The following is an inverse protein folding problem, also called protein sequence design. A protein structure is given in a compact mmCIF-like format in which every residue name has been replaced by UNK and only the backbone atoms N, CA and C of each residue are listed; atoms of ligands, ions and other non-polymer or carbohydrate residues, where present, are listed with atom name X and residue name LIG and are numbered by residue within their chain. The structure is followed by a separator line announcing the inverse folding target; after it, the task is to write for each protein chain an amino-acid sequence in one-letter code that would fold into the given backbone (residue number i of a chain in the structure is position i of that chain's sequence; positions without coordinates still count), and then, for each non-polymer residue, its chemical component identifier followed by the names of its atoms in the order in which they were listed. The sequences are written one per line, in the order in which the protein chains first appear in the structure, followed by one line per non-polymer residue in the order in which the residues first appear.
data_IF_835034735386
#
_entry.id   IF_835034735386
#
_cell.length_a   1.000
_cell.length_b   1.000
_cell.length_c   1.000
_cell.angle_alpha   90.00
_cell.angle_beta   90.00
_cell.angle_gamma   90.00
#
_symmetry.space_group_name_H-M   'P 1'
#
loop_
_entity.id
_entity.type
_entity.pdbx_description
1 polymer ?
#
# COMPACT_ATOMS: atom_id res chain seq x y z
N UNK A 1 7.09 -13.80 -13.49
CA UNK A 1 5.61 -13.60 -13.08
C UNK A 1 4.81 -15.03 -12.66
N UNK A 2 4.74 -14.37 -11.38
CA UNK A 2 4.09 -15.81 -10.56
C UNK A 2 2.93 -16.19 -11.39
N UNK A 3 3.08 -17.90 -10.60
CA UNK A 3 2.18 -18.80 -11.32
C UNK A 3 0.83 -19.04 -11.24
N UNK A 4 0.33 -18.37 -10.44
CA UNK A 4 -1.08 -17.55 -9.74
C UNK A 4 -1.15 -16.62 -9.41
N UNK A 5 -2.52 -16.28 -9.61
CA UNK A 5 -2.95 -14.68 -9.78
C UNK A 5 -2.94 -14.50 -8.24
N UNK A 6 -3.17 -13.21 -7.55
CA UNK A 6 -3.06 -12.85 -6.45
C UNK A 6 -4.48 -13.60 -5.53
N UNK A 7 -5.25 -12.68 -6.43
CA UNK A 7 -7.17 -13.39 -6.01
C UNK A 7 -6.93 -14.95 -5.66
N UNK A 8 -6.58 -15.98 -6.34
CA UNK A 8 -6.33 -17.07 -6.31
C UNK A 8 -5.49 -17.66 -4.85
N UNK A 9 -4.46 -17.01 -4.79
CA UNK A 9 -3.32 -17.10 -3.65
C UNK A 9 -4.07 -16.48 -2.02
N UNK A 10 -5.57 -15.74 -2.29
CA UNK A 10 -5.82 -14.92 -0.95
C UNK A 10 -6.62 -16.34 -0.23
N UNK A 11 -7.25 -16.60 -1.64
CA UNK A 11 -8.28 -17.82 -1.57
C UNK A 11 -7.63 -19.39 -0.09
N UNK A 12 -5.81 -19.05 -0.97
CA UNK A 12 -5.66 -20.35 -0.30
C UNK A 12 -4.63 -20.28 1.56
N UNK A 13 -4.56 -19.32 1.59
CA UNK A 13 -4.07 -18.63 2.87
C UNK A 13 -3.71 -17.21 2.84
N UNK A 14 -2.38 -17.07 3.93
CA UNK A 14 -2.42 -15.56 3.99
C UNK A 14 -1.35 -15.27 3.04
N UNK A 15 -0.71 -14.06 2.78
CA UNK A 15 0.09 -13.49 1.87
C UNK A 15 0.69 -12.20 2.40
N UNK A 16 2.17 -12.06 2.16
CA UNK A 16 2.99 -11.46 2.99
C UNK A 16 3.35 -10.41 2.06
N UNK A 17 2.67 -9.52 2.49
CA UNK A 17 2.93 -7.90 1.83
C UNK A 17 4.39 -7.63 2.14
N UNK A 18 5.15 -6.56 2.19
CA UNK A 18 5.92 -5.73 2.28
C UNK A 18 5.69 -4.54 3.53
N UNK A 19 6.82 -3.78 3.88
CA UNK A 19 7.29 -2.95 4.96
C UNK A 19 6.90 -1.45 4.00
N UNK A 20 6.54 -0.61 4.81
CA UNK A 20 7.39 1.11 4.66
C UNK A 20 8.49 1.17 3.78
N UNK A 21 8.46 1.35 2.40
CA UNK A 21 9.33 1.84 1.50
C UNK A 21 10.08 2.64 1.93
N UNK A 22 9.51 3.99 2.16
CA UNK A 22 10.48 5.51 3.07
C UNK A 22 11.24 4.78 4.21
N UNK A 23 10.96 3.82 4.64
CA UNK A 23 11.57 3.42 6.13
C UNK A 23 13.01 2.74 5.70
N UNK A 24 12.87 1.82 4.41
CA UNK A 24 13.76 0.96 4.00
C UNK A 24 14.88 2.10 3.61
N UNK A 25 14.30 2.96 2.75
CA UNK A 25 15.08 4.19 2.01
C UNK A 25 15.99 4.71 3.05
N UNK A 26 15.15 5.47 3.86
CA UNK A 26 16.12 6.31 5.03
C UNK A 26 16.93 5.13 5.45
N UNK A 27 16.63 4.03 5.90
CA UNK A 27 18.15 3.34 6.29
C UNK A 27 18.90 3.28 5.44
N UNK A 28 18.54 2.74 4.02
CA UNK A 28 19.90 3.19 2.77
C UNK A 28 20.41 4.75 3.19
N UNK A 29 19.86 5.61 3.58
CA UNK A 29 21.05 7.15 3.48
C UNK A 29 20.11 7.86 2.58
N UNK A 30 18.98 7.27 2.24
CA UNK A 30 18.06 8.97 1.21
C UNK A 30 17.41 9.91 1.90
N UNK A 31 17.52 10.83 1.56
CA UNK A 31 16.83 11.97 1.99
C UNK A 31 15.42 11.79 0.96
N UNK A 32 14.49 11.99 2.02
CA UNK A 32 13.37 12.05 1.46
C UNK A 32 12.53 13.10 1.94
N UNK A 33 12.61 14.13 2.46
CA UNK A 33 12.90 15.23 2.47
C UNK A 33 11.50 16.13 1.70
N UNK A 34 11.74 15.69 0.12
CA UNK A 34 11.16 16.39 -1.06
C UNK A 34 9.74 16.12 -0.88
N UNK A 35 8.91 17.31 -1.09
CA UNK A 35 7.37 16.71 -1.73
C UNK A 35 7.17 15.91 -2.63
N UNK A 36 8.08 15.03 -3.34
CA UNK A 36 7.45 13.63 -4.07
C UNK A 36 8.13 12.62 -2.95
N UNK A 37 8.38 12.95 -1.65
CA UNK A 37 9.09 12.03 -1.34
C UNK A 37 10.22 10.96 -2.16
N UNK A 38 9.29 9.38 -1.79
CA UNK A 38 10.78 8.27 -2.46
C UNK A 38 10.30 8.13 -4.02
N UNK A 39 9.39 8.86 -4.59
CA UNK A 39 8.67 9.28 -5.83
C UNK A 39 9.90 9.86 -6.57
N UNK A 40 10.85 10.67 -5.93
CA UNK A 40 11.59 11.60 -6.98
C UNK A 40 13.16 10.66 -7.23
N UNK A 41 13.15 9.52 -6.07
CA UNK A 41 13.95 8.92 -6.56
C UNK A 41 13.81 8.04 -7.60
N UNK A 42 12.90 7.72 -8.34
CA UNK A 42 12.15 6.79 -9.68
C UNK A 42 12.95 7.87 -10.43
N UNK A 43 13.60 8.83 -10.70
CA UNK A 43 14.14 9.90 -11.57
C UNK A 43 15.74 9.66 -10.98
N UNK A 44 15.95 10.31 -10.12
CA UNK A 44 17.73 10.63 -8.85
C UNK A 44 18.09 9.22 -8.75
N UNK A 45 17.31 8.07 -8.21
CA UNK A 45 18.13 7.32 -7.66
C UNK A 45 17.45 5.67 -8.06
N UNK A 46 17.19 5.17 -8.97
CA UNK A 46 16.33 4.29 -9.32
C UNK A 46 16.65 2.57 -8.42
N UNK A 47 17.83 2.79 -8.42
CA UNK A 47 18.83 1.48 -7.95
C UNK A 47 18.52 1.10 -6.51
N UNK A 48 18.34 2.53 -5.72
CA UNK A 48 17.96 2.61 -4.14
C UNK A 48 16.45 1.95 -4.06
N UNK A 49 15.69 2.27 -5.01
CA UNK A 49 14.43 1.74 -4.98
C UNK A 49 14.02 0.18 -5.14
N UNK A 50 15.28 0.03 -6.18
CA UNK A 50 15.52 -1.93 -6.45
C UNK A 50 15.89 -2.31 -5.21
N UNK A 51 17.18 -1.86 -4.94
CA UNK A 51 17.54 -2.76 -3.25
C UNK A 51 16.89 -2.47 -2.32
N UNK A 52 15.62 -1.43 -2.06
CA UNK A 52 15.06 -1.09 -1.33
C UNK A 52 13.89 -2.49 -1.41
N UNK A 53 12.85 -2.99 -2.35
CA UNK A 53 12.46 -3.81 -2.41
C UNK A 53 12.77 -5.29 -2.54
N UNK A 54 14.46 -5.64 -2.94
CA UNK A 54 15.19 -6.75 -3.00
C UNK A 54 15.09 -6.98 -1.10
N UNK A 55 15.28 -5.74 -0.13
CA UNK A 55 15.77 -6.21 0.73
C UNK A 55 14.13 -6.91 1.35
N UNK A 56 12.91 -6.36 1.30
CA UNK A 56 11.42 -6.89 1.71
C UNK A 56 11.41 -8.27 0.51
N UNK A 57 12.31 -8.60 -0.47
CA UNK A 57 11.99 -10.33 -0.79
C UNK A 57 12.65 -10.76 -0.57
N UNK A 58 14.12 -10.70 0.23
CA UNK A 58 14.57 -11.10 1.03
C UNK A 58 14.64 -11.68 1.79
N UNK A 59 13.46 -10.33 2.69
CA UNK A 59 12.79 -10.54 4.28
C UNK A 59 11.43 -11.66 4.51
N UNK A 60 11.07 -12.03 3.33
CA UNK A 60 10.16 -13.32 2.58
C UNK A 60 8.98 -12.65 2.44
N UNK A 61 8.44 -11.14 2.07
CA UNK A 61 7.47 -10.52 1.40
C UNK A 61 7.30 -11.27 -0.24
N UNK A 62 6.06 -11.54 -0.39
CA UNK A 62 5.66 -11.93 -1.66
C UNK A 62 4.73 -11.05 -2.31
N UNK A 63 4.30 -10.19 -2.10
CA UNK A 63 3.96 -8.94 -2.17
C UNK A 63 4.88 -7.58 -2.20
N UNK A 64 5.26 -6.91 -3.67
CA UNK A 64 6.33 -5.89 -3.39
C UNK A 64 4.84 -4.51 -3.60
N UNK A 65 4.41 -3.77 -3.03
CA UNK A 65 4.04 -2.21 -3.35
C UNK A 65 5.15 -1.31 -3.80
N UNK A 66 5.16 -1.25 -5.25
CA UNK A 66 5.76 0.21 -5.18
C UNK A 66 5.74 1.24 -5.20
N UNK A 67 6.53 2.00 -5.82
CA UNK A 67 6.86 3.98 -5.36
C UNK A 67 6.29 4.36 -5.86
N UNK A 68 4.60 4.38 -6.21
CA UNK A 68 3.81 4.84 -6.59
C UNK A 68 2.84 5.91 -5.87
N UNK A 69 2.74 5.78 -4.14
CA UNK A 69 1.57 6.50 -3.37
C UNK A 69 1.78 7.83 -3.70
N UNK A 70 2.35 8.84 -3.85
CA UNK A 70 2.40 10.32 -3.99
C UNK A 70 2.26 10.52 -5.46
N UNK A 71 3.52 9.73 -6.11
CA UNK A 71 3.50 9.77 -7.85
C UNK A 71 2.09 9.74 -8.18
N UNK A 72 2.13 11.00 -9.17
CA UNK A 72 0.41 11.66 -9.58
C UNK A 72 1.16 12.59 -11.03
N UNK A 73 0.74 12.63 -11.97
CA UNK A 73 0.52 13.88 -12.99
C UNK A 73 0.59 14.95 -12.93
N UNK A 74 0.02 15.55 -11.67
CA UNK A 74 -0.33 16.51 -11.34
C UNK A 74 1.19 16.87 -10.26
N UNK A 75 1.68 16.11 -10.01
CA UNK A 75 2.38 16.12 -8.44
C UNK A 75 3.89 16.00 -9.29
N UNK A 76 4.27 15.62 -10.76
CA UNK A 76 5.05 15.73 -11.23
C UNK A 76 5.44 16.53 -12.03
N UNK A 77 4.02 17.39 -12.80
CA UNK A 77 4.46 18.60 -13.27
C UNK A 77 4.39 19.61 -12.54
N UNK A 78 4.19 19.56 -11.03
CA UNK A 78 4.56 20.68 -10.04
C UNK A 78 6.67 20.64 -9.95
N UNK A 79 7.02 19.75 -10.79
CA UNK A 79 8.46 19.51 -10.77
C UNK A 79 9.02 20.10 -12.03
N UNK A 80 8.24 20.32 -13.30
CA UNK A 80 7.79 20.17 -14.48
C UNK A 80 8.22 19.58 -15.28
N UNK A 81 8.01 18.07 -15.43
CA UNK A 81 8.15 16.68 -15.51
C UNK A 81 6.79 16.67 -16.52
N UNK A 82 6.45 16.69 -17.45
CA UNK A 82 6.05 16.34 -18.74
C UNK A 82 4.75 15.03 -18.32
N UNK A 83 3.49 14.80 -18.96
CA UNK A 83 3.03 13.73 -18.64
C UNK A 83 3.18 12.31 -19.50
N UNK A 84 4.48 12.43 -20.46
CA UNK A 84 5.05 11.76 -21.22
C UNK A 84 6.16 10.62 -20.10
N UNK A 85 6.97 11.55 -19.76
CA UNK A 85 8.01 11.31 -18.85
C UNK A 85 7.73 10.68 -17.29
N UNK A 86 6.12 11.33 -16.97
CA UNK A 86 5.56 10.90 -15.66
C UNK A 86 5.14 9.47 -15.87
N UNK A 87 4.32 9.37 -17.00
CA UNK A 87 3.94 7.60 -17.64
C UNK A 87 5.26 7.01 -17.78
N UNK A 88 6.15 6.83 -18.16
CA UNK A 88 7.54 6.59 -17.97
C UNK A 88 8.18 6.58 -16.60
N UNK A 89 8.15 7.26 -15.74
CA UNK A 89 8.32 7.26 -14.00
C UNK A 89 7.30 6.23 -13.43
N UNK A 90 5.72 6.03 -13.89
CA UNK A 90 4.70 5.11 -13.44
C UNK A 90 5.08 3.69 -14.01
N UNK A 91 5.94 3.22 -14.99
CA UNK A 91 6.31 2.08 -15.75
C UNK A 91 7.26 1.38 -14.93
N UNK A 92 8.63 2.65 -14.75
CA UNK A 92 9.66 2.44 -14.22
C UNK A 92 9.97 1.95 -12.94
N UNK A 93 8.75 2.48 -11.49
CA UNK A 93 8.27 1.88 -10.37
C UNK A 93 8.07 0.12 -10.41
N UNK A 94 7.02 -0.23 -11.67
CA UNK A 94 6.72 -1.29 -11.70
C UNK A 94 7.88 -2.36 -12.22
N UNK A 95 8.75 -1.68 -13.24
CA UNK A 95 9.72 -2.45 -13.25
C UNK A 95 10.77 -2.83 -12.00
N UNK A 96 11.29 -1.68 -11.78
CA UNK A 96 11.66 -2.06 -10.56
C UNK A 96 11.68 -2.67 -9.37
N UNK A 97 10.25 -2.74 -9.29
CA UNK A 97 9.72 -3.81 -8.55
C UNK A 97 9.70 -5.22 -8.69
N UNK A 98 9.70 -5.40 -10.14
CA UNK A 98 9.45 -6.83 -11.02
C UNK A 98 11.30 -7.63 -11.14
N UNK A 99 12.01 -6.55 -11.27
CA UNK A 99 13.46 -6.24 -11.06
C UNK A 99 13.87 -7.17 -9.52
N UNK A 100 13.50 -6.79 -8.86
CA UNK A 100 13.44 -7.27 -6.94
C UNK A 100 13.10 -8.65 -6.92
N UNK A 101 11.50 -8.38 -7.25
CA UNK A 101 10.72 -10.03 -7.37
C UNK A 101 11.50 -11.01 -8.38
N UNK A 102 12.12 -10.67 -9.15
CA UNK A 102 13.07 -11.96 -9.27
C UNK A 102 14.51 -12.13 -9.08
N UNK A 103 14.94 -11.63 -7.45
CA UNK A 103 15.94 -11.69 -7.22
C UNK A 103 15.61 -13.01 -6.11
N UNK A 104 14.48 -13.98 -5.75
CA UNK A 104 14.11 -15.13 -5.25
C UNK A 104 13.71 -15.95 -6.27
N UNK A 105 13.82 -17.15 -6.20
CA UNK A 105 13.30 -18.71 -6.76
C UNK A 105 11.79 -18.90 -6.24
N UNK A 106 10.61 -17.94 -6.11
CA UNK A 106 9.72 -18.39 -5.52
C UNK A 106 8.81 -16.80 -6.51
N UNK A 107 7.12 -17.82 -6.23
CA UNK A 107 6.28 -16.06 -6.99
C UNK A 107 6.15 -15.07 -5.82
N UNK A 108 6.58 -13.93 -6.25
CA UNK A 108 6.31 -12.61 -5.75
C UNK A 108 5.57 -11.64 -6.88
N UNK A 109 4.77 -11.04 -6.16
CA UNK A 109 3.50 -10.03 -7.00
C UNK A 109 4.13 -8.92 -6.84
N UNK A 110 3.92 -7.83 -7.67
CA UNK A 110 4.00 -6.52 -7.47
C UNK A 110 2.74 -5.41 -7.79
N UNK A 111 2.07 -5.05 -6.57
CA UNK A 111 1.32 -4.29 -6.40
C UNK A 111 1.73 -2.61 -6.87
N UNK A 112 0.66 -2.19 -7.79
CA UNK A 112 1.05 -0.82 -8.39
C UNK A 112 0.03 0.32 -6.87
N UNK A 113 0.63 0.65 -6.18
CA UNK A 113 0.80 2.07 -5.18
C UNK A 113 -0.19 2.82 -5.99
N UNK A 114 -1.29 3.56 -5.57
CA UNK A 114 -2.30 4.37 -5.53
C UNK A 114 -2.81 5.14 -4.32
N UNK A 115 -1.92 5.85 -3.73
CA UNK A 115 -2.08 6.44 -2.43
C UNK A 115 -3.69 7.78 -2.98
N UNK A 116 -3.80 8.19 -1.80
CA UNK A 116 -5.30 9.31 -2.00
C UNK A 116 -4.53 10.46 -2.27
N UNK A 117 -5.58 11.19 -2.67
CA UNK A 117 -5.29 12.84 -3.13
C UNK A 117 -4.58 13.87 -2.01
N UNK A 118 -5.09 13.32 -1.22
CA UNK A 118 -4.04 13.83 0.14
C UNK A 118 -3.03 13.55 0.20
N UNK A 119 -1.89 12.49 0.04
CA UNK A 119 -1.01 12.21 -0.22
C UNK A 119 -0.08 13.20 -1.43
N UNK A 120 -0.69 13.87 -2.43
CA UNK A 120 -0.24 14.59 -3.52
C UNK A 120 0.03 16.11 -2.75
N UNK A 121 -1.25 16.42 -1.88
CA UNK A 121 -0.98 17.88 -1.27
C UNK A 121 0.14 17.93 0.04
N UNK A 122 0.88 17.00 0.28
CA UNK A 122 1.48 17.07 1.26
C UNK A 122 1.58 17.78 2.24
N UNK A 123 0.29 17.57 2.88
CA UNK A 123 -0.15 18.41 4.24
C UNK A 123 -0.65 17.84 4.77
N UNK A 124 -0.73 16.35 5.00
CA UNK A 124 -1.27 15.19 6.08
C UNK A 124 -2.63 15.21 5.58
N UNK A 125 -3.38 15.66 4.88
CA UNK A 125 -4.68 15.41 4.29
C UNK A 125 -4.91 14.15 4.44
N UNK A 126 -3.72 13.43 3.75
CA UNK A 126 -4.56 11.45 3.49
C UNK A 126 -4.84 11.46 5.05
N UNK A 127 -4.93 11.74 6.22
CA UNK A 127 -5.14 11.64 7.58
C UNK A 127 -6.27 12.35 8.19
N UNK A 128 -7.10 13.09 7.04
CA UNK A 128 -8.28 14.25 7.51
C UNK A 128 -9.31 13.88 6.49
N UNK A 129 -8.80 13.58 5.26
CA UNK A 129 -10.18 13.40 3.81
C UNK A 129 -10.46 14.74 3.63
N UNK A 130 -11.64 14.87 3.10
CA UNK A 130 -12.69 15.63 2.90
C UNK A 130 -12.03 17.31 2.20
N UNK A 131 -11.39 17.01 1.36
CA UNK A 131 -10.38 17.91 0.29
C UNK A 131 -11.20 19.03 0.13
N UNK A 132 -12.67 19.08 -0.18
CA UNK A 132 -13.27 20.47 -0.56
C UNK A 132 -13.72 20.14 -2.04
N UNK A 133 -14.04 18.50 -2.59
CA UNK A 133 -13.24 17.57 -4.55
C UNK A 133 -14.63 17.21 -4.23
N UNK A 134 -15.47 17.32 -4.89
CA UNK A 134 -16.58 16.26 -5.72
C UNK A 134 -15.99 14.80 -5.52
N UNK A 135 -16.80 13.92 -5.77
CA UNK A 135 -16.40 12.43 -6.10
C UNK A 135 -15.70 12.42 -7.50
N UNK A 136 -16.57 13.35 -8.59
CA UNK A 136 -15.88 13.26 -10.14
C UNK A 136 -14.99 14.06 -10.69
N UNK A 137 -14.50 14.88 -9.49
CA UNK A 137 -13.03 15.41 -9.19
C UNK A 137 -11.71 14.45 -8.93
N UNK A 138 -12.34 14.23 -8.01
CA UNK A 138 -11.60 13.04 -7.63
C UNK A 138 -11.40 11.91 -8.37
N UNK A 139 -12.26 11.24 -9.11
CA UNK A 139 -12.52 10.18 -9.79
C UNK A 139 -11.38 10.59 -11.35
N UNK A 140 -11.69 12.13 -11.67
CA UNK A 140 -10.90 12.61 -12.84
C UNK A 140 -9.32 13.17 -12.67
N UNK A 141 -8.73 12.68 -11.39
CA UNK A 141 -7.49 12.68 -10.30
C UNK A 141 -6.72 11.45 -10.92
N UNK A 142 -7.85 10.22 -10.03
CA UNK A 142 -7.17 9.40 -10.12
C UNK A 142 -7.03 8.21 -11.48
N UNK A 143 -8.39 8.66 -12.28
CA UNK A 143 -7.72 7.50 -13.78
C UNK A 143 -6.93 7.69 -14.29
N UNK A 144 -6.20 9.26 -14.61
CA UNK A 144 -5.06 8.92 -15.78
C UNK A 144 -4.01 8.17 -14.77
N UNK A 145 -3.60 7.94 -13.88
CA UNK A 145 -3.02 7.84 -13.09
C UNK A 145 -3.20 5.98 -12.95
N UNK A 146 -4.27 5.44 -12.73
CA UNK A 146 -4.64 4.46 -12.64
C UNK A 146 -4.51 3.41 -13.88
N UNK A 147 -4.97 4.30 -15.07
CA UNK A 147 -4.93 3.80 -16.63
C UNK A 147 -3.24 3.32 -17.07
N UNK A 148 -2.33 4.58 -16.52
CA UNK A 148 -0.96 4.42 -17.09
C UNK A 148 -0.34 3.55 -15.80
N UNK A 149 -0.64 3.08 -14.46
CA UNK A 149 -0.41 2.16 -13.64
C UNK A 149 -0.42 0.69 -14.54
N UNK A 150 -1.68 0.42 -14.89
CA UNK A 150 -2.40 -0.71 -15.39
C UNK A 150 -1.65 -0.49 -16.61
N UNK A 151 -1.15 0.33 -17.63
CA UNK A 151 -0.65 -0.23 -19.14
C UNK A 151 0.81 -0.72 -18.72
N UNK A 152 1.57 -0.28 -17.27
CA UNK A 152 2.51 -1.04 -17.26
C UNK A 152 2.48 -1.73 -16.28
N UNK A 153 1.57 -2.98 -16.55
CA UNK A 153 1.73 -4.67 -15.76
C UNK A 153 2.21 -4.59 -14.66
N UNK A 154 1.46 -3.82 -13.66
CA UNK A 154 1.76 -4.45 -12.36
C UNK A 154 0.39 -6.07 -11.85
N UNK A 155 1.08 -6.60 -11.05
CA UNK A 155 -0.18 -8.08 -10.73
C UNK A 155 -1.22 -7.59 -10.57
N UNK A 156 -1.37 -6.68 -9.78
CA UNK A 156 -2.68 -5.62 -8.69
C UNK A 156 -2.57 -4.09 -8.76
N UNK A 157 -3.37 -3.59 -8.19
CA UNK A 157 -3.37 -2.45 -7.69
C UNK A 157 -3.86 -2.42 -6.45
N UNK A 158 -2.70 -1.18 -5.38
CA UNK A 158 -3.19 -0.97 -4.23
C UNK A 158 -3.58 0.45 -4.04
N UNK A 159 -5.17 0.42 -3.57
CA UNK A 159 -6.13 1.36 -3.28
C UNK A 159 -5.67 2.06 -1.78
N UNK A 160 -4.92 2.80 -1.30
CA UNK A 160 -4.00 2.46 0.09
C UNK A 160 -4.24 3.57 0.78
N UNK A 161 -4.31 3.67 2.05
CA UNK A 161 -4.18 4.64 3.10
C UNK A 161 -5.50 5.78 2.76
N UNK A 162 -6.75 5.22 2.47
CA UNK A 162 -7.72 6.32 1.60
C UNK A 162 -8.40 6.29 3.00
N UNK A 163 -8.60 8.24 3.55
CA UNK A 163 -9.38 8.83 4.04
C UNK A 163 -10.57 8.53 4.00
N UNK A 164 -10.66 8.59 3.35
CA UNK A 164 -12.56 9.07 2.85
C UNK A 164 -13.32 7.90 1.79
N UNK A 165 -14.58 7.81 2.40
CA UNK A 165 -15.37 6.99 1.51
C UNK A 165 -16.16 7.64 -0.04
N UNK A 166 -15.79 9.04 0.06
CA UNK A 166 -16.18 9.80 -1.32
C UNK A 166 -15.22 9.93 -1.97
N UNK A 167 -13.77 9.43 -1.78
CA UNK A 167 -12.79 9.32 -2.28
C UNK A 167 -13.02 7.34 -2.72
N UNK A 168 -12.50 6.67 -2.08
CA UNK A 168 -12.85 5.38 -1.93
C UNK A 168 -13.91 5.25 -3.53
N UNK A 169 -15.04 5.44 -3.05
CA UNK A 169 -16.00 4.98 -4.41
C UNK A 169 -15.66 6.05 -5.48
N UNK A 170 -14.35 6.99 -5.60
CA UNK A 170 -14.18 7.58 -6.76
C UNK A 170 -12.94 7.14 -7.48
N UNK A 171 -12.26 6.54 -6.29
CA UNK A 171 -11.21 5.28 -7.10
C UNK A 171 -11.72 3.85 -7.50
N UNK A 172 -13.22 3.31 -6.88
CA UNK A 172 -13.87 2.29 -7.73
C UNK A 172 -13.72 2.71 -8.86
N UNK A 173 -14.47 3.59 -8.41
CA UNK A 173 -14.86 4.63 -10.47
C UNK A 173 -13.98 3.91 -11.30
N UNK A 174 -12.34 4.57 -10.71
CA UNK A 174 -11.42 4.99 -11.51
C UNK A 174 -10.41 3.61 -12.03
N UNK A 175 -10.96 2.63 -11.53
CA UNK A 175 -10.48 1.04 -11.81
C UNK A 175 -11.61 0.48 -12.81
N UNK A 176 -12.79 0.52 -12.65
CA UNK A 176 -13.41 0.10 -13.56
C UNK A 176 -13.00 0.06 -14.66
N UNK A 177 -12.85 -0.97 -15.19
CA UNK A 177 -12.70 -1.69 -16.73
C UNK A 177 -10.57 -1.72 -16.99
N UNK A 178 -9.95 -1.92 -15.76
CA UNK A 178 -8.83 -1.79 -15.86
C UNK A 178 -8.09 -3.46 -15.98
N UNK A 179 -9.08 -3.97 -15.44
CA UNK A 179 -8.68 -5.86 -16.05
C UNK A 179 -7.67 -6.37 -14.95
N UNK A 180 -7.39 -5.28 -13.98
CA UNK A 180 -6.67 -5.87 -12.75
C UNK A 180 -7.58 -6.06 -11.48
N UNK A 181 -6.76 -7.03 -10.41
CA UNK A 181 -7.60 -6.80 -9.26
C UNK A 181 -6.85 -5.68 -8.16
N UNK A 182 -7.77 -5.36 -7.23
CA UNK A 182 -7.38 -4.46 -6.19
C UNK A 182 -7.54 -4.79 -5.38
N UNK A 183 -7.38 -4.14 -4.22
CA UNK A 183 -7.09 -3.90 -2.83
C UNK A 183 -8.23 -2.68 -2.55
N UNK A 184 -8.63 -2.64 -1.66
CA UNK A 184 -9.21 -1.15 -0.88
C UNK A 184 -8.56 -1.53 0.44
N UNK A 185 -7.82 -0.11 0.86
CA UNK A 185 -7.70 -0.19 1.91
C UNK A 185 -7.27 0.94 3.04
N UNK A 186 -8.36 1.16 3.84
CA UNK A 186 -8.52 2.55 4.55
C UNK A 186 -7.53 3.28 5.66
N UNK A 187 -7.16 4.34 5.91
CA UNK A 187 -6.65 5.05 7.15
C UNK A 187 -7.88 5.24 8.24
N UNK A 188 -7.53 4.82 9.43
CA UNK A 188 -8.84 4.75 10.25
C UNK A 188 -8.13 5.44 11.75
N UNK A 189 -9.17 5.69 12.44
CA UNK A 189 -9.10 5.88 14.16
C UNK A 189 -10.18 5.17 14.23
N UNK A 190 -9.44 4.45 16.00
CA UNK A 190 -10.89 3.28 16.83
C UNK A 190 -11.99 2.90 15.60
N UNK A 191 -13.16 2.84 15.53
CA UNK A 191 -14.26 2.64 14.75
C UNK A 191 -14.48 3.35 14.02
N UNK A 192 -13.66 3.96 13.04
CA UNK A 192 -13.92 5.16 11.89
C UNK A 192 -12.65 5.45 10.84
N UNK A 193 -13.26 5.65 9.42
CA UNK A 193 -12.56 5.92 8.76
C UNK A 193 -11.86 7.73 9.13
N UNK A 194 -10.74 8.35 8.39
CA UNK A 194 -10.05 9.52 9.14
C UNK A 194 -10.70 10.64 8.95
N UNK A 195 -11.88 10.24 7.71
CA UNK A 195 -12.51 11.28 7.07
C UNK A 195 -13.83 11.01 8.40
N UNK A 196 -14.04 10.68 9.07
CA UNK A 196 -15.17 10.26 10.41
C UNK A 196 -16.27 9.13 9.47
N UNK A 197 -16.65 8.33 8.72
CA UNK A 197 -17.09 7.38 8.00
C UNK A 197 -17.15 5.77 9.21
N UNK A 198 -17.82 5.63 9.79
CA UNK A 198 -18.05 4.00 10.70
C UNK A 198 -17.51 3.06 9.34
N UNK A 199 -16.75 2.01 9.72
CA UNK A 199 -15.99 0.80 9.06
C UNK A 199 -16.99 -0.05 8.62
N UNK A 200 -17.92 0.07 9.26
CA UNK A 200 -19.16 -1.01 8.26
C UNK A 200 -19.64 -0.28 6.99
N UNK A 201 -19.90 1.15 6.77
CA UNK A 201 -20.16 1.76 5.72
C UNK A 201 -19.52 2.11 4.73
N UNK A 202 -17.84 1.47 5.23
CA UNK A 202 -16.66 2.10 4.43
C UNK A 202 -16.22 0.58 3.85
N UNK A 203 -15.93 -0.26 4.57
CA UNK A 203 -15.76 -1.61 4.06
C UNK A 203 -16.75 -1.82 3.11
N UNK A 204 -18.00 -1.60 3.61
CA UNK A 204 -19.69 -1.95 2.37
C UNK A 204 -19.39 -1.48 1.06
N UNK A 205 -18.52 -0.67 1.01
CA UNK A 205 -18.72 0.36 -0.55
C UNK A 205 -18.16 -1.07 -1.47
N UNK A 206 -17.74 -1.93 -1.16
CA UNK A 206 -16.89 -3.07 -2.45
C UNK A 206 -18.12 -4.06 -2.70
N UNK A 207 -19.36 -3.81 -2.42
CA UNK A 207 -20.11 -4.38 -2.76
C UNK A 207 -20.37 -4.62 -4.00
N UNK A 208 -20.44 -5.11 -5.04
CA UNK A 208 -20.63 -5.11 -6.61
C UNK A 208 -19.66 -4.92 -7.43
N UNK A 209 -18.26 -4.87 -6.41
CA UNK A 209 -17.13 -4.55 -7.40
C UNK A 209 -16.07 -6.02 -7.16
N UNK A 210 -16.13 -6.74 -8.29
CA UNK A 210 -15.62 -8.15 -8.10
C UNK A 210 -13.87 -8.00 -8.38
N UNK A 211 -13.63 -7.03 -9.03
CA UNK A 211 -12.35 -6.42 -9.50
C UNK A 211 -11.15 -6.25 -7.83
N UNK A 212 -12.71 -6.16 -6.68
CA UNK A 212 -11.75 -6.26 -5.45
C UNK A 212 -11.25 -7.20 -4.90
N UNK A 213 -10.38 -7.56 -4.68
CA UNK A 213 -9.91 -8.82 -4.40
C UNK A 213 -10.01 -9.25 -2.54
N UNK A 214 -9.45 -8.11 -2.31
CA UNK A 214 -8.88 -7.89 -0.61
C UNK A 214 -9.88 -6.16 0.02
N UNK A 215 -10.28 -6.30 1.46
CA UNK A 215 -10.56 -4.79 2.25
C UNK A 215 -9.97 -4.98 3.31
N UNK A 216 -9.60 -3.22 3.91
CA UNK A 216 -9.41 -3.12 5.13
C UNK A 216 -8.74 -2.24 5.50
N UNK A 217 -7.77 -2.58 6.36
CA UNK A 217 -6.90 -1.41 6.57
C UNK A 217 -5.18 -1.20 6.68
N UNK A 218 -4.57 -0.36 6.58
CA UNK A 218 -3.33 0.12 6.63
C UNK A 218 -2.77 1.69 7.09
N UNK A 219 -1.78 1.74 7.60
CA UNK A 219 -1.07 2.83 7.61
C UNK A 219 -1.98 3.56 9.43
N UNK A 220 -2.57 2.86 9.85
CA UNK A 220 -3.37 3.02 11.04
C UNK A 220 -2.52 2.66 12.23
N UNK A 221 -2.86 2.95 13.57
CA UNK A 221 -2.37 2.26 15.18
C UNK A 221 -2.83 0.64 14.80
N UNK A 222 -1.35 -0.15 15.02
CA UNK A 222 -1.74 -1.38 15.43
C UNK A 222 -2.81 -1.67 16.71
N UNK A 223 -3.41 -1.05 17.70
CA UNK A 223 -4.30 -1.37 18.17
C UNK A 223 -5.83 -1.06 17.64
N UNK A 224 -5.74 -0.74 16.59
CA UNK A 224 -6.95 -0.20 15.88
C UNK A 224 -7.47 -1.59 14.85
N UNK A 225 -5.82 -2.16 14.27
CA UNK A 225 -5.65 -3.23 13.49
C UNK A 225 -6.85 -4.11 13.60
N UNK A 226 -6.82 -5.10 14.92
CA UNK A 226 -7.88 -6.01 14.81
C UNK A 226 -9.09 -5.50 15.55
N UNK A 227 -9.26 -4.75 15.35
CA UNK A 227 -10.85 -4.25 14.91
C UNK A 227 -11.73 -4.31 13.65
N UNK A 228 -10.71 -3.37 12.52
CA UNK A 228 -10.63 -3.47 11.59
C UNK A 228 -10.71 -4.78 11.34
N UNK A 229 -9.79 -5.49 10.93
CA UNK A 229 -10.31 -6.76 10.79
C UNK A 229 -11.39 -7.51 10.38
N UNK A 230 -11.68 -7.41 11.70
CA UNK A 230 -13.01 -8.28 12.34
C UNK A 230 -14.35 -7.91 11.31
N UNK A 231 -14.23 -6.06 11.72
CA UNK A 231 -15.25 -5.60 10.35
C UNK A 231 -15.14 -5.87 9.74
N UNK A 232 -14.25 -5.74 8.49
CA UNK A 232 -14.08 -5.65 7.52
C UNK A 232 -14.49 -7.49 6.49
N UNK A 233 -14.12 -8.28 7.43
CA UNK A 233 -14.60 -10.32 7.50
C UNK A 233 -15.91 -10.21 7.37
N UNK A 234 -16.53 -9.67 8.48
CA UNK A 234 -17.98 -9.59 8.85
C UNK A 234 -19.00 -8.74 7.70
N UNK A 235 -18.66 -7.62 7.14
CA UNK A 235 -19.40 -7.08 6.18
C UNK A 235 -19.36 -7.48 5.02
N UNK A 236 -17.87 -7.81 4.50
CA UNK A 236 -18.07 -8.32 3.54
C UNK A 236 -17.50 -9.26 2.48
N UNK A 237 -17.40 -10.43 3.68
CA UNK A 237 -17.04 -11.89 3.26
C UNK A 237 -15.60 -12.08 2.38
N UNK A 238 -14.94 -11.35 2.01
CA UNK A 238 -14.20 -10.76 1.46
C UNK A 238 -12.34 -11.40 2.34
N UNK A 239 -11.78 -11.50 1.49
CA UNK A 239 -9.96 -11.39 2.01
C UNK A 239 -10.13 -9.87 2.44
N UNK A 240 -9.04 -10.01 3.75
CA UNK A 240 -9.04 -8.63 4.39
C UNK A 240 -7.59 -8.84 4.05
N UNK A 241 -7.25 -7.34 4.08
CA UNK A 241 -5.77 -6.50 3.98
C UNK A 241 -5.32 -5.89 5.40
N UNK A 242 -4.42 -5.78 6.25
CA UNK A 242 -4.06 -5.48 7.15
C UNK A 242 -2.54 -5.30 7.11
N UNK A 243 -2.45 -3.73 7.10
CA UNK A 243 -0.63 -3.66 7.08
C UNK A 243 -0.53 -2.30 7.99
N UNK A 244 -0.55 -1.94 9.37
CA UNK A 244 -0.64 -1.27 9.81
C UNK A 244 0.80 -0.40 10.53
N UNK A 245 0.96 0.78 10.98
CA UNK A 245 2.73 1.42 11.23
C UNK A 245 3.18 0.65 12.44
N UNK A 246 4.15 0.95 12.79
CA UNK A 246 4.73 0.28 14.48
C UNK A 246 4.19 0.47 15.43
N UNK A 247 3.64 1.99 14.91
CA UNK A 247 2.82 2.31 16.61
C UNK A 247 3.18 3.60 16.88
N UNK A 248 4.73 4.62 16.05
CA UNK A 248 5.00 5.72 16.57
C UNK A 248 3.52 6.44 16.28
N UNK A 249 3.45 7.73 16.59
CA UNK A 249 2.82 8.89 15.99
C UNK A 249 3.74 9.91 15.06
N UNK A 250 3.56 10.07 14.06
CA UNK A 250 4.25 11.53 13.03
C UNK A 250 3.90 12.83 13.86
N UNK A 251 5.10 13.12 14.47
CA UNK A 251 4.72 14.97 14.54
C UNK A 251 5.07 15.88 13.56
N UNK A 252 3.87 16.40 13.43
CA UNK A 252 3.86 17.62 12.09
C UNK A 252 4.79 18.59 12.56
N UNK A 253 5.00 19.14 13.61
CA UNK A 253 5.53 20.29 13.88
C UNK A 253 7.32 19.65 13.70
N UNK A 254 7.88 18.90 14.55
CA UNK A 254 9.05 18.11 15.13
C UNK A 254 9.33 17.39 13.62
N UNK A 255 8.94 17.62 12.62
CA UNK A 255 9.00 16.80 11.23
C UNK A 255 9.21 15.00 11.79
N UNK A 256 8.87 14.46 12.39
CA UNK A 256 9.09 13.03 12.77
C UNK A 256 8.22 12.59 13.73
N UNK A 257 8.81 10.91 13.50
CA UNK A 257 8.00 10.05 14.77
C UNK A 257 8.58 9.91 16.32
N UNK A 258 7.70 10.59 16.59
CA UNK A 258 7.11 10.40 18.61
C UNK A 258 6.83 8.91 19.42
N UNK A 259 7.10 8.38 19.95
CA UNK A 259 6.44 7.52 21.02
C UNK A 259 7.61 6.10 20.71
N UNK A 260 7.27 4.82 20.76
CA UNK A 260 7.91 3.71 20.58
C UNK A 260 7.02 2.77 19.92
N UNK A 261 7.25 2.13 19.40
CA UNK A 261 6.76 1.03 18.74
C UNK A 261 6.00 0.02 19.12
N UNK A 262 4.24 -0.28 18.64
CA UNK A 262 3.44 -0.99 19.72
C UNK A 262 3.11 -2.28 18.81
N UNK A 263 3.35 -2.45 17.66
CA UNK A 263 3.46 -3.42 16.93
C UNK A 263 4.10 -4.26 16.95
N UNK A 264 3.49 -5.71 17.22
CA UNK A 264 3.87 -6.97 17.70
C UNK A 264 3.06 -7.74 16.29
N UNK A 265 4.24 -8.03 15.93
CA UNK A 265 4.40 -9.30 14.99
C UNK A 265 3.59 -10.63 15.12
N UNK A 266 3.96 -10.92 16.52
CA UNK A 266 2.78 -11.85 17.09
C UNK A 266 1.46 -11.59 16.85
N UNK A 267 0.91 -10.74 16.86
CA UNK A 267 -0.51 -10.66 16.60
C UNK A 267 -0.64 -10.46 15.12
N UNK A 268 0.44 -11.03 14.16
CA UNK A 268 -0.27 -11.52 13.20
C UNK A 268 -1.17 -12.45 13.09
N UNK A 269 -0.98 -13.50 13.26
CA UNK A 269 -2.24 -15.02 13.67
C UNK A 269 -3.86 -14.54 14.23
N UNK A 270 -3.83 -13.49 15.15
CA UNK A 270 -5.01 -13.45 15.60
C UNK A 270 -5.45 -12.43 13.97
N UNK A 271 -5.23 -11.92 13.51
CA UNK A 271 -5.40 -10.95 12.15
C UNK A 271 -5.83 -12.35 11.16
N UNK A 272 -4.85 -13.10 10.89
CA UNK A 272 -5.35 -14.00 10.40
C UNK A 272 -6.73 -15.21 10.40
N UNK A 273 -6.68 -15.36 11.91
CA UNK A 273 -8.09 -16.22 12.11
C UNK A 273 -9.49 -15.38 12.37
N UNK A 274 -9.15 -13.97 12.38
CA UNK A 274 -10.31 -13.10 12.23
C UNK A 274 -10.57 -12.83 10.88
N UNK A 275 -9.90 -13.48 9.91
CA UNK A 275 -10.19 -13.33 8.27
C UNK A 275 -8.99 -12.40 7.43
N UNK A 276 -7.85 -12.08 7.70
CA UNK A 276 -6.91 -11.64 7.47
C UNK A 276 -6.31 -12.14 5.99
N UNK A 277 -5.96 -11.95 5.28
CA UNK A 277 -4.73 -12.95 3.80
C UNK A 277 -4.09 -11.94 3.64
N UNK A 278 -4.17 -10.85 3.61
CA UNK A 278 -3.66 -10.02 2.90
C UNK A 278 -2.15 -9.13 3.99
N UNK A 279 -1.24 -9.59 4.60
CA UNK A 279 -0.68 -9.04 5.70
C UNK A 279 0.49 -8.32 5.44
N UNK A 280 0.84 -7.35 5.90
CA UNK A 280 2.04 -6.89 6.25
C UNK A 280 2.52 -5.30 6.93
N UNK A 281 3.21 -4.55 6.59
CA UNK A 281 3.60 -3.24 7.58
C UNK A 281 2.95 -2.20 6.44
N UNK A 282 2.91 -1.18 7.09
CA UNK A 282 3.07 0.81 6.76
C UNK A 282 4.04 1.21 7.37
N UNK A 283 4.45 2.17 7.03
CA UNK A 283 5.06 3.13 8.13
C UNK A 283 6.20 2.76 9.37
N UNK A 284 7.72 3.20 9.29
CA UNK A 284 8.45 2.14 10.31
C UNK A 284 8.77 0.57 10.17
N UNK A 285 7.58 0.34 9.77
CA UNK A 285 7.75 -1.12 9.48
C UNK A 285 9.15 -2.04 8.59
N UNK A 286 10.54 -2.38 8.87
CA UNK A 286 11.34 -2.59 8.30
C UNK A 286 10.88 -3.59 8.07
N UNK A 287 12.32 -4.31 7.01
CA UNK A 287 12.64 -5.98 6.56
C UNK A 287 12.99 -7.00 8.07
N UNK A 288 13.53 -6.41 8.63
CA UNK A 288 13.44 -7.26 9.98
C UNK A 288 12.01 -7.94 10.41
N UNK A 289 11.42 -6.95 10.76
CA UNK A 289 9.88 -6.73 11.10
C UNK A 289 9.09 -8.06 10.19
N UNK A 290 9.06 -7.81 8.58
CA UNK A 290 8.33 -8.63 7.78
C UNK A 290 8.90 -9.76 7.83
N UNK A 291 10.42 -10.35 8.13
CA UNK A 291 11.47 -11.61 7.87
C UNK A 291 10.54 -12.10 9.46
N UNK A 292 10.47 -11.94 10.67
CA UNK A 292 9.91 -12.14 11.82
C UNK A 292 8.13 -12.77 11.29
N UNK A 293 7.20 -11.63 10.39
CA UNK A 293 5.94 -12.00 10.33
C UNK A 293 6.07 -13.23 9.25
N UNK A 294 7.04 -13.32 8.32
CA UNK A 294 7.11 -14.47 7.43
C UNK A 294 7.35 -15.83 8.06
N UNK A 295 8.44 -16.16 8.98
CA UNK A 295 8.03 -16.86 10.02
C UNK A 295 6.60 -17.58 10.84
N UNK A 296 6.19 -16.70 11.24
CA UNK A 296 4.88 -16.51 12.34
C UNK A 296 3.80 -17.06 11.13
N UNK A 297 3.66 -16.85 9.73
CA UNK A 297 2.70 -16.93 9.12
C UNK A 297 2.96 -18.41 7.61
N UNK A 298 4.19 -18.65 8.64
CA UNK A 298 4.51 -19.72 7.32
C UNK A 298 4.91 -19.82 6.38
N UNK A 299 5.14 -18.55 5.95
CA UNK A 299 5.80 -17.90 4.49
C UNK A 299 7.11 -18.09 4.40
N UNK A 300 7.81 -19.28 3.01
CA UNK A 300 9.06 -19.45 3.21
C UNK A 300 9.73 -18.05 3.20
N UNK A 301 10.96 -17.86 4.23
CA UNK A 301 11.62 -16.75 3.75
C UNK A 301 12.82 -17.38 2.86
N UNK A 302 13.34 -16.48 2.35
CA UNK A 302 14.34 -17.32 1.07
C UNK A 302 15.77 -17.35 2.21
N UNK A 303 16.23 -18.49 2.22
CA UNK A 303 17.63 -18.97 2.86
C UNK A 303 18.40 -18.08 2.02
N UNK A 304 19.23 -16.88 2.57
CA UNK A 304 20.49 -16.14 1.97
C UNK A 304 21.74 -16.75 2.01
N UNK A 305 22.55 -16.86 1.07
CA UNK A 305 23.48 -17.72 0.74
C UNK A 305 24.37 -16.67 2.02
N UNK A 306 25.23 -18.02 2.36
CA UNK A 306 26.11 -17.60 3.35
C UNK A 306 27.41 -17.41 2.87
#
# INVERSE_FOLDING_TARGET
MPVRTLARALATGPVLLDGGLSNQLEAQGCDLSDALWSARLLTDGPGQIEAAHTAYVRAGAQVLITSGYQATFEGFARRGIGRAEAAGLFARSVRLARRAAGAVERDVWVAASVGPYGAMLADGSEYRGRYGLTGRELERFHRPRIEALAAAGPDALALETVPDVDEAEALLRAVEGCGLPVWLSYSVAGDRTRAGQPLETAFGLVRGHDEVVAVGVNCCDPADAGRAVRVAAEVTGKPVVVYPNSGERWDAGGRGWVGAPTFEPGGARAWQDAGARLIGGCCRVGPDTVAELAGLLGTTAAEGPM
#
